data_IF_338470341023
#
_entry.id   IF_338470341023
#
_cell.length_a   1.000
_cell.length_b   1.000
_cell.length_c   1.000
_cell.angle_alpha   90.00
_cell.angle_beta   90.00
_cell.angle_gamma   90.00
#
_symmetry.space_group_name_H-M   'P 1'
#
loop_
_entity.id
_entity.type
_entity.pdbx_description
1 polymer ?
#
# COMPACT_ATOMS: atom_id res chain seq x y z
N UNK A 1 15.81 -13.98 7.67
CA UNK A 1 14.79 -14.67 6.92
C UNK A 1 13.42 -13.98 7.14
N UNK A 2 12.55 -12.49 6.41
CA UNK A 2 10.91 -12.46 6.12
C UNK A 2 10.46 -12.99 4.99
N UNK A 3 9.73 -14.05 5.34
CA UNK A 3 8.73 -14.41 4.30
C UNK A 3 7.85 -13.25 3.67
N UNK A 4 7.56 -13.38 2.40
CA UNK A 4 6.43 -12.21 1.78
C UNK A 4 5.53 -13.23 1.05
N UNK A 5 4.54 -12.99 0.60
CA UNK A 5 3.79 -13.74 -0.56
C UNK A 5 3.73 -12.90 -1.68
N UNK A 6 4.21 -13.51 -2.81
CA UNK A 6 4.09 -12.26 -4.19
C UNK A 6 2.11 -12.20 -4.54
N UNK A 7 2.04 -10.83 -5.03
CA UNK A 7 0.63 -10.41 -4.94
C UNK A 7 0.10 -10.31 -3.75
N UNK A 8 0.94 -9.74 -2.33
CA UNK A 8 -0.26 -9.69 -1.27
C UNK A 8 -0.13 -7.85 -1.21
N UNK A 9 0.51 -7.35 -2.10
CA UNK A 9 0.37 -5.85 -2.16
C UNK A 9 1.76 -5.16 -1.28
N UNK A 10 1.86 -3.97 -0.98
CA UNK A 10 2.83 -3.35 -0.36
C UNK A 10 2.67 -4.01 0.81
N UNK A 11 3.74 -5.36 1.27
CA UNK A 11 4.09 -5.25 2.91
C UNK A 11 4.95 -5.05 3.82
N UNK A 12 4.46 -4.95 4.80
CA UNK A 12 5.49 -3.89 5.86
C UNK A 12 6.12 -4.99 6.98
N UNK A 13 8.06 -5.01 6.87
CA UNK A 13 8.62 -5.26 7.81
C UNK A 13 9.22 -4.60 9.07
N UNK A 14 8.67 -4.43 10.19
CA UNK A 14 9.63 -3.98 11.21
C UNK A 14 10.76 -4.50 11.85
N UNK A 15 12.14 -4.11 11.73
CA UNK A 15 13.27 -3.96 12.02
C UNK A 15 13.99 -3.39 12.95
N UNK A 16 14.47 -3.76 14.13
CA UNK A 16 14.29 -3.34 15.58
C UNK A 16 15.68 -3.05 15.15
N UNK A 17 16.07 -2.06 15.64
CA UNK A 17 17.50 -1.21 15.42
C UNK A 17 18.40 -1.39 16.85
N UNK A 18 19.41 -2.31 17.36
CA UNK A 18 20.14 -2.73 18.31
C UNK A 18 21.02 -1.70 18.76
N UNK A 19 21.53 -1.48 19.88
CA UNK A 19 22.58 -0.38 20.38
C UNK A 19 22.19 1.00 20.52
N UNK A 20 20.75 1.84 20.62
CA UNK A 20 20.36 3.08 20.62
C UNK A 20 20.77 3.99 19.33
N UNK A 21 20.91 2.97 17.99
CA UNK A 21 21.17 3.63 17.16
C UNK A 21 20.36 5.43 16.83
N UNK A 22 20.84 6.27 16.43
CA UNK A 22 20.04 7.61 16.39
C UNK A 22 20.63 8.27 14.93
N UNK A 23 19.91 8.98 14.25
CA UNK A 23 20.08 9.62 12.98
C UNK A 23 19.82 11.06 13.25
N UNK A 24 20.13 11.43 12.21
CA UNK A 24 19.60 13.10 11.62
C UNK A 24 18.39 12.99 10.68
N UNK A 25 17.96 14.54 10.66
CA UNK A 25 17.36 14.37 8.95
C UNK A 25 17.56 14.61 8.27
N UNK A 26 18.86 14.83 7.76
CA UNK A 26 20.02 14.22 7.09
C UNK A 26 20.40 13.68 6.50
N UNK A 27 20.09 12.45 7.36
CA UNK A 27 20.49 10.70 7.09
C UNK A 27 19.00 10.00 6.63
N UNK A 28 17.74 10.57 7.46
CA UNK A 28 17.09 9.44 6.96
C UNK A 28 15.62 10.37 6.48
N UNK A 29 15.27 11.24 6.14
CA UNK A 29 14.43 12.29 5.55
C UNK A 29 13.12 12.48 6.44
N UNK A 30 12.34 12.90 5.64
CA UNK A 30 11.12 12.83 6.43
C UNK A 30 10.21 11.26 5.49
N UNK A 31 9.78 10.71 6.51
CA UNK A 31 8.79 9.33 6.12
C UNK A 31 9.38 8.75 5.00
N UNK A 32 8.94 7.92 4.35
CA UNK A 32 9.63 7.01 3.54
C UNK A 32 10.99 6.97 2.58
N UNK A 33 11.91 6.54 2.08
CA UNK A 33 12.85 6.60 1.45
C UNK A 33 13.14 5.47 0.36
N UNK A 34 14.03 5.74 -0.67
CA UNK A 34 14.19 4.75 -1.54
C UNK A 34 15.14 4.03 -1.12
N UNK A 35 15.67 2.59 -1.07
CA UNK A 35 16.31 1.67 -0.71
C UNK A 35 17.49 1.25 -2.08
N UNK A 36 18.48 1.99 -1.48
CA UNK A 36 20.05 1.38 -1.58
C UNK A 36 20.68 0.76 -1.57
N UNK A 37 21.77 -0.05 -1.35
CA UNK A 37 22.47 -1.03 -0.77
C UNK A 37 23.97 -0.53 -1.55
N UNK A 38 24.90 -0.36 -0.64
CA UNK A 38 25.98 -0.43 -1.01
C UNK A 38 26.83 -1.66 -1.14
N UNK A 39 27.82 -1.95 -2.10
CA UNK A 39 28.41 -3.10 -2.16
C UNK A 39 29.29 -3.06 -0.89
N UNK A 40 29.37 -3.99 0.10
CA UNK A 40 30.68 -4.71 1.18
C UNK A 40 32.35 -3.96 0.44
N UNK A 41 33.04 -3.04 1.01
CA UNK A 41 34.19 -3.09 0.69
C UNK A 41 34.78 -4.31 1.20
N UNK A 42 35.49 -4.93 0.26
CA UNK A 42 36.36 -5.90 0.46
C UNK A 42 37.60 -5.02 1.02
N UNK A 43 38.06 -5.86 1.80
CA UNK A 43 39.44 -4.99 2.38
C UNK A 43 40.77 -5.39 2.05
N UNK A 44 40.55 -5.20 0.80
CA UNK A 44 42.28 -5.56 -0.03
C UNK A 44 42.95 -4.65 0.18
N UNK A 45 43.77 -5.04 1.52
CA UNK A 45 44.54 -3.89 2.11
C UNK A 45 45.71 -3.34 1.35
N UNK A 46 46.15 -3.85 0.16
CA UNK A 46 47.03 -3.68 -0.73
C UNK A 46 47.22 -2.96 -1.58
N UNK A 47 45.92 -1.93 -2.22
CA UNK A 47 45.75 -1.33 -3.41
C UNK A 47 46.24 0.54 -3.36
N UNK A 48 47.69 0.59 -3.05
CA UNK A 48 47.60 1.89 -3.00
C UNK A 48 47.69 2.34 -4.36
N UNK A 49 46.56 3.02 -5.30
CA UNK A 49 46.40 3.76 -6.61
C UNK A 49 45.60 5.30 -5.99
N UNK A 50 46.51 6.38 -5.64
CA UNK A 50 45.88 7.50 -5.85
C UNK A 50 45.41 7.99 -7.52
N UNK A 51 44.21 8.71 -7.99
CA UNK A 51 44.34 9.26 -8.94
C UNK A 51 43.21 8.05 -9.83
N UNK A 52 42.31 7.69 -9.36
CA UNK A 52 40.76 7.69 -10.22
C UNK A 52 39.79 9.32 -9.82
N UNK A 53 39.03 9.13 -11.03
CA UNK A 53 37.52 9.95 -10.84
C UNK A 53 36.52 9.16 -10.03
N UNK A 54 36.03 9.95 -9.01
CA UNK A 54 34.78 9.70 -8.43
C UNK A 54 34.16 8.21 -9.35
N UNK A 55 34.14 7.19 -8.99
CA UNK A 55 33.63 5.82 -9.76
C UNK A 55 31.65 6.34 -9.27
N UNK A 56 31.32 6.04 -10.33
CA UNK A 56 29.99 5.85 -10.12
C UNK A 56 29.09 5.16 -8.78
N UNK A 57 28.77 5.22 -8.14
CA UNK A 57 28.43 4.79 -6.50
C UNK A 57 27.94 3.35 -7.30
N UNK A 58 28.46 2.46 -6.63
CA UNK A 58 28.15 1.14 -7.27
C UNK A 58 26.86 0.49 -6.50
N UNK A 59 26.27 1.17 -5.98
CA UNK A 59 25.04 0.53 -5.47
C UNK A 59 23.84 0.44 -5.77
N UNK A 60 23.85 -1.21 -5.54
CA UNK A 60 22.04 -1.71 -6.04
C UNK A 60 20.98 -1.19 -5.74
N UNK A 61 19.76 -0.62 -6.00
CA UNK A 61 18.73 -0.37 -6.00
C UNK A 61 17.42 -0.98 -5.89
N UNK A 62 16.86 -1.10 -5.33
CA UNK A 62 15.31 -1.74 -5.04
C UNK A 62 14.66 -1.50 -5.19
N UNK A 63 14.24 -1.02 -6.59
CA UNK A 63 12.95 0.13 -6.88
C UNK A 63 11.51 -0.51 -6.31
N UNK A 64 11.49 -1.65 -5.76
CA UNK A 64 10.41 -2.12 -5.22
C UNK A 64 10.30 -2.15 -3.41
N UNK A 65 11.44 -1.21 -2.84
CA UNK A 65 11.61 -1.97 -1.51
C UNK A 65 11.89 -0.29 -0.95
N UNK A 66 11.15 0.49 -0.27
CA UNK A 66 11.54 1.27 0.69
C UNK A 66 11.56 1.40 2.02
N UNK A 67 11.87 2.44 2.47
CA UNK A 67 12.49 1.93 4.31
C UNK A 67 12.02 3.26 4.49
N UNK A 68 12.01 3.28 6.28
CA UNK A 68 11.71 4.67 7.00
C UNK A 68 12.19 3.97 8.36
N UNK A 69 12.88 5.27 8.97
CA UNK A 69 13.55 4.86 10.37
C UNK A 69 12.33 5.65 11.20
N UNK A 70 11.73 5.49 12.30
CA UNK A 70 10.85 5.59 13.15
C UNK A 70 12.02 5.80 14.61
N UNK A 71 11.77 7.37 15.08
CA UNK A 71 12.52 6.89 16.54
C UNK A 71 12.23 6.95 17.67
N UNK A 72 11.77 6.11 18.29
CA UNK A 72 11.08 6.04 19.69
C UNK A 72 12.01 5.64 20.66
N UNK A 73 11.48 5.17 21.79
CA UNK A 73 12.39 4.65 22.91
C UNK A 73 13.69 3.66 22.51
N UNK A 74 13.03 2.60 21.61
CA UNK A 74 13.68 1.51 20.64
C UNK A 74 13.56 2.50 19.26
N UNK A 75 14.92 2.79 18.67
CA UNK A 75 14.74 2.77 16.70
C UNK A 75 14.25 1.49 16.34
N UNK A 76 13.24 2.13 15.28
CA UNK A 76 12.76 1.06 14.49
C UNK A 76 12.85 1.34 12.96
N UNK A 77 13.79 0.56 11.99
CA UNK A 77 13.77 0.53 10.63
C UNK A 77 12.69 -0.35 10.19
N UNK A 78 11.87 0.46 9.43
CA UNK A 78 10.41 -0.46 8.81
C UNK A 78 11.02 -0.59 6.90
N UNK A 79 10.56 -1.75 6.35
CA UNK A 79 11.19 -1.89 5.12
C UNK A 79 9.23 -1.83 4.82
N UNK A 80 8.79 -1.17 3.49
CA UNK A 80 7.86 -1.50 2.75
C UNK A 80 8.37 -2.20 1.43
N UNK A 81 8.05 -3.47 1.14
CA UNK A 81 8.31 -4.05 0.38
C UNK A 81 7.06 -4.14 -0.86
N UNK A 82 6.86 -3.92 -1.80
CA UNK A 82 6.01 -4.15 -2.96
C UNK A 82 6.63 -5.42 -3.40
N UNK A 83 5.13 -6.36 -3.41
CA UNK A 83 5.16 -7.84 -3.62
C UNK A 83 4.40 -7.65 -5.00
N UNK A 84 3.73 -6.99 -5.86
CA UNK A 84 2.71 -6.91 -6.89
C UNK A 84 3.47 -7.08 -8.15
N UNK A 85 2.69 -7.60 -9.26
CA UNK A 85 3.25 -7.78 -10.61
C UNK A 85 4.09 -6.96 -11.33
N UNK A 86 4.94 -6.85 -12.05
CA UNK A 86 5.47 -6.29 -12.65
C UNK A 86 6.85 -6.54 -13.33
N UNK A 87 8.07 -6.13 -14.02
CA UNK A 87 9.19 -6.83 -14.36
C UNK A 87 10.60 -7.40 -13.66
N UNK A 88 10.43 -8.54 -14.38
CA UNK A 88 11.20 -9.42 -12.79
C UNK A 88 13.18 -9.03 -13.02
N UNK A 89 13.27 -8.20 -14.52
CA UNK A 89 14.68 -7.68 -14.72
C UNK A 89 14.57 -6.16 -14.36
N UNK A 90 13.41 -6.03 -13.23
CA UNK A 90 13.89 -4.53 -13.08
C UNK A 90 13.24 -5.02 -11.24
N UNK A 91 13.04 -5.88 -10.95
CA UNK A 91 12.49 -6.05 -9.30
C UNK A 91 11.09 -6.12 -8.82
N UNK A 92 10.38 -6.64 -9.99
CA UNK A 92 8.80 -6.69 -9.65
C UNK A 92 8.16 -8.25 -10.35
N UNK A 93 7.06 -8.30 -10.50
CA UNK A 93 7.14 -10.08 -11.16
C UNK A 93 5.95 -9.96 -12.24
N UNK A 94 6.11 -9.90 -13.29
CA UNK A 94 5.46 -9.68 -14.55
C UNK A 94 3.28 -10.50 -14.61
N UNK A 95 3.98 -11.59 -14.10
CA UNK A 95 2.40 -12.67 -14.13
C UNK A 95 2.49 -13.42 -12.54
N UNK A 96 1.42 -13.35 -11.80
CA UNK A 96 1.51 -14.44 -10.83
C UNK A 96 2.56 -15.76 -10.87
N UNK A 97 2.28 -15.87 -12.19
CA UNK A 97 3.19 -17.40 -12.48
C UNK A 97 4.45 -16.93 -12.98
N UNK A 98 4.94 -15.69 -13.27
CA UNK A 98 6.02 -15.50 -13.63
C UNK A 98 7.32 -15.91 -11.87
N UNK A 99 6.58 -15.54 -10.67
CA UNK A 99 7.66 -16.18 -9.45
C UNK A 99 7.34 -17.53 -9.15
N UNK A 100 8.03 -18.57 -10.26
CA UNK A 100 8.43 -19.97 -9.93
C UNK A 100 9.00 -20.48 -8.54
N UNK A 101 9.60 -19.79 -7.91
CA UNK A 101 10.02 -20.42 -6.36
C UNK A 101 10.61 -18.95 -5.74
N UNK A 102 10.82 -19.16 -4.67
CA UNK A 102 11.55 -18.19 -3.14
C UNK A 102 12.64 -17.60 -4.28
N UNK A 103 12.33 -16.06 -4.33
CA UNK A 103 13.21 -14.85 -4.86
C UNK A 103 13.97 -14.17 -3.38
N UNK A 104 14.99 -14.47 -3.13
CA UNK A 104 15.96 -14.17 -1.59
C UNK A 104 16.63 -12.77 -2.05
N UNK A 105 16.18 -11.91 -1.07
CA UNK A 105 17.04 -10.55 -1.48
C UNK A 105 17.71 -10.59 0.02
N UNK A 106 19.34 -10.08 0.01
CA UNK A 106 19.62 -9.97 1.02
C UNK A 106 20.03 -8.10 1.17
N UNK A 107 19.47 -7.84 2.16
CA UNK A 107 19.42 -6.08 2.11
C UNK A 107 21.25 -6.30 3.49
N UNK A 108 21.99 -5.69 2.77
CA UNK A 108 23.16 -5.24 3.45
C UNK A 108 23.36 -3.55 3.24
N UNK A 109 24.61 -3.03 3.93
CA UNK A 109 24.82 -1.36 3.50
C UNK A 109 23.84 -0.51 3.29
N UNK A 110 22.70 -0.50 3.72
CA UNK A 110 20.93 0.37 3.60
C UNK A 110 22.20 2.08 2.99
N UNK A 111 21.79 2.42 2.16
CA UNK A 111 22.62 4.01 2.49
C UNK A 111 21.80 4.85 2.57
N UNK A 112 22.12 5.97 3.84
CA UNK A 112 21.69 7.24 4.22
C UNK A 112 20.98 8.08 2.73
N UNK A 113 20.27 9.30 2.73
CA UNK A 113 20.18 10.32 1.98
C UNK A 113 21.53 10.83 1.59
N UNK A 114 23.05 10.43 2.00
CA UNK A 114 24.13 11.27 1.89
C UNK A 114 24.90 9.91 0.93
N UNK A 115 24.79 8.83 0.44
CA UNK A 115 24.88 7.54 0.05
C UNK A 115 25.87 6.83 0.76
N UNK A 116 26.02 7.07 2.39
CA UNK A 116 26.75 6.34 3.14
C UNK A 116 26.02 5.17 4.21
N UNK A 117 26.41 4.29 4.27
CA UNK A 117 25.65 3.12 5.15
C UNK A 117 25.22 3.42 6.68
N UNK A 118 24.06 3.32 6.35
CA UNK A 118 23.84 3.39 7.59
C UNK A 118 23.90 2.75 9.12
N UNK A 119 24.71 3.31 9.87
CA UNK A 119 25.56 2.14 10.78
C UNK A 119 23.71 2.11 11.87
N UNK A 120 24.45 0.51 12.22
CA UNK A 120 23.34 -0.37 13.26
C UNK A 120 22.34 -0.64 12.51
N UNK A 121 21.69 -0.47 10.98
CA UNK A 121 21.02 -1.21 10.49
C UNK A 121 21.77 -2.70 9.95
N UNK A 122 21.13 -3.93 10.24
CA UNK A 122 21.29 -5.04 10.42
C UNK A 122 21.11 -6.11 8.94
N UNK A 123 21.76 -6.50 9.14
CA UNK A 123 21.68 -7.25 7.48
C UNK A 123 19.92 -7.93 8.09
N UNK A 124 19.05 -7.46 7.03
CA UNK A 124 17.76 -8.02 6.09
C UNK A 124 17.54 -9.11 5.05
N UNK A 125 17.57 -10.21 5.95
CA UNK A 125 16.82 -11.21 4.12
C UNK A 125 15.85 -10.84 3.83
N UNK A 126 15.06 -11.52 2.67
CA UNK A 126 13.65 -11.20 2.63
C UNK A 126 13.58 -11.95 1.50
N UNK A 127 12.25 -13.20 1.71
CA UNK A 127 12.19 -13.98 1.13
C UNK A 127 10.36 -13.68 0.61
N UNK A 128 10.76 -13.54 -0.94
CA UNK A 128 9.53 -13.46 -1.69
C UNK A 128 9.06 -14.60 -2.25
N UNK A 129 8.14 -15.21 -2.13
CA UNK A 129 7.56 -16.63 -2.12
C UNK A 129 6.21 -16.34 -3.09
N UNK A 130 6.32 -17.91 -4.06
CA UNK A 130 4.91 -17.56 -5.06
C UNK A 130 3.84 -18.14 -3.81
N UNK A 131 2.33 -17.69 -3.69
CA UNK A 131 1.39 -17.95 -3.11
C UNK A 131 1.06 -19.54 -3.16
N UNK A 132 1.64 -19.85 -4.09
CA UNK A 132 1.05 -21.44 -4.08
C UNK A 132 2.76 -22.30 -3.63
N UNK A 133 3.48 -22.27 -3.21
CA UNK A 133 4.66 -22.94 -3.33
C UNK A 133 4.44 -23.64 -2.69
N UNK A 134 3.92 -23.80 -1.58
CA UNK A 134 3.60 -24.59 -0.03
C UNK A 134 2.53 -25.17 -0.37
N UNK A 135 1.97 -25.75 -1.26
CA UNK A 135 0.62 -26.54 -1.86
C UNK A 135 -0.57 -26.44 -1.47
N UNK A 136 -1.10 -25.79 -0.49
CA UNK A 136 -2.66 -25.49 -0.17
C UNK A 136 -2.63 -23.98 -0.78
N UNK A 137 -4.30 -23.27 -0.85
CA UNK A 137 -4.89 -22.39 -1.08
C UNK A 137 -4.38 -21.60 0.22
N UNK A 138 -4.80 -19.88 -0.55
CA UNK A 138 -4.93 -18.91 0.69
C UNK A 138 -5.54 -19.29 1.97
N UNK A 139 -5.71 -19.11 2.84
CA UNK A 139 -6.49 -19.19 4.37
C UNK A 139 -7.52 -18.07 4.14
N UNK A 140 -8.48 -18.51 4.28
CA UNK A 140 -10.03 -17.32 4.61
C UNK A 140 -9.33 -16.74 6.06
N UNK A 141 -9.66 -15.97 5.68
CA UNK A 141 -9.96 -14.88 7.24
C UNK A 141 -10.88 -14.21 7.06
N UNK A 142 -12.21 -14.13 8.06
CA UNK A 142 -13.35 -13.77 8.03
C UNK A 142 -13.38 -12.21 9.22
N UNK A 143 -13.78 -10.72 8.46
CA UNK A 143 -13.67 -9.67 9.26
C UNK A 143 -14.69 -9.38 10.01
N UNK A 144 -15.38 -9.15 11.17
CA UNK A 144 -16.33 -8.99 11.85
C UNK A 144 -16.17 -7.20 12.03
N UNK A 145 -16.93 -6.32 11.99
CA UNK A 145 -16.63 -4.80 11.84
C UNK A 145 -17.89 -4.46 13.12
N UNK A 146 -17.45 -3.89 14.01
CA UNK A 146 -18.38 -2.95 14.51
C UNK A 146 -18.06 -1.37 14.95
N UNK A 147 -18.42 -0.36 13.69
CA UNK A 147 -18.49 1.14 13.73
C UNK A 147 -18.96 1.87 14.95
N UNK A 148 -18.43 2.04 16.29
CA UNK A 148 -19.15 2.89 16.96
C UNK A 148 -18.93 4.29 17.08
N UNK A 149 -19.90 5.49 17.46
CA UNK A 149 -19.63 7.06 17.16
C UNK A 149 -18.30 7.32 17.46
N UNK A 150 -17.49 6.27 18.31
CA UNK A 150 -16.62 7.23 18.69
C UNK A 150 -15.50 5.70 18.36
N UNK A 151 -15.38 4.97 19.33
CA UNK A 151 -14.44 3.80 19.04
C UNK A 151 -15.45 3.06 18.25
N UNK A 152 -14.25 2.05 17.46
CA UNK A 152 -14.59 0.94 16.64
C UNK A 152 -13.56 -0.31 17.00
N UNK A 153 -14.64 -1.46 16.82
CA UNK A 153 -14.23 -2.49 16.93
C UNK A 153 -14.03 -3.37 16.27
N UNK A 154 -13.11 -4.33 15.89
CA UNK A 154 -12.62 -5.45 14.96
C UNK A 154 -12.13 -6.42 15.27
N UNK A 155 -13.06 -7.31 14.62
CA UNK A 155 -12.23 -9.24 14.89
C UNK A 155 -12.00 -9.72 13.90
N UNK A 156 -11.23 -10.33 13.92
CA UNK A 156 -10.52 -11.32 12.64
C UNK A 156 -10.50 -13.16 12.84
N UNK A 157 -11.48 -13.47 12.43
CA UNK A 157 -11.89 -15.40 12.30
C UNK A 157 -11.08 -15.71 11.75
N UNK A 158 -10.50 -16.71 12.22
CA UNK A 158 -9.62 -17.75 11.05
C UNK A 158 -9.57 -19.16 11.54
N UNK A 159 -10.65 -20.23 10.90
CA UNK A 159 -10.19 -21.58 11.13
C UNK A 159 -8.80 -22.35 11.12
N UNK A 160 -8.46 -22.79 12.47
CA UNK A 160 -6.98 -23.45 12.42
C UNK A 160 -7.37 -24.95 12.96
N UNK A 161 -5.98 -25.14 12.84
CA UNK A 161 -5.99 -26.77 12.92
C UNK A 161 -6.35 -27.64 12.13
N UNK A 162 -5.78 -28.80 11.20
CA UNK A 162 -6.17 -29.50 9.79
C UNK A 162 -6.98 -30.57 10.46
N UNK A 163 -6.91 -31.08 11.64
CA UNK A 163 -7.99 -32.40 12.26
C UNK A 163 -8.94 -31.95 12.72
N UNK A 164 -8.52 -30.79 13.93
CA UNK A 164 -9.62 -30.56 14.77
C UNK A 164 -9.35 -29.04 14.41
N UNK A 165 -10.85 -28.39 14.08
CA UNK A 165 -10.80 -27.68 12.90
C UNK A 165 -11.42 -25.83 14.26
N UNK A 166 -10.84 -25.14 14.95
CA UNK A 166 -11.23 -24.50 15.82
C UNK A 166 -11.38 -23.08 15.51
N UNK A 167 -12.30 -22.37 15.82
CA UNK A 167 -11.91 -21.05 15.26
C UNK A 167 -11.64 -20.03 15.97
N UNK A 168 -10.30 -19.36 15.37
CA UNK A 168 -9.45 -18.31 16.11
C UNK A 168 -10.07 -17.37 16.47
N UNK A 169 -9.90 -16.06 17.07
CA UNK A 169 -10.72 -14.71 16.99
C UNK A 169 -9.64 -14.05 17.56
N UNK A 170 -9.74 -13.39 16.35
CA UNK A 170 -8.05 -12.14 17.39
C UNK A 170 -8.74 -10.52 16.79
N UNK A 171 -8.79 -10.10 18.28
CA UNK A 171 -8.76 -8.71 17.90
C UNK A 171 -8.18 -7.76 16.74
N UNK A 172 -8.65 -6.21 16.02
CA UNK A 172 -7.97 -6.02 15.14
C UNK A 172 -8.16 -4.80 15.54
N UNK A 173 -6.68 -4.01 15.34
CA UNK A 173 -6.08 -2.81 16.03
C UNK A 173 -5.53 -2.05 15.15
N UNK A 174 -5.84 -0.96 14.88
CA UNK A 174 -5.70 0.25 13.69
C UNK A 174 -4.88 1.23 14.85
N UNK A 175 -3.71 0.61 15.39
CA UNK A 175 -2.48 1.11 15.59
C UNK A 175 -1.50 1.87 15.03
N UNK A 176 -1.17 1.99 13.48
CA UNK A 176 -0.60 2.49 12.54
C UNK A 176 -0.48 1.52 11.76
N UNK A 177 -0.68 1.88 10.16
CA UNK A 177 -0.30 1.13 9.09
C UNK A 177 1.06 0.25 9.19
N UNK A 178 2.22 0.78 9.81
CA UNK A 178 3.61 0.10 10.20
C UNK A 178 3.49 -0.52 10.89
N UNK A 179 3.23 -0.39 12.11
CA UNK A 179 3.28 -1.19 13.27
C UNK A 179 2.37 -2.11 13.53
N UNK A 180 1.78 -3.03 12.07
CA UNK A 180 0.97 -3.90 12.19
C UNK A 180 1.77 -5.73 12.63
N UNK A 181 3.15 -5.30 12.85
CA UNK A 181 3.82 -6.31 13.06
C UNK A 181 3.55 -6.30 14.88
N UNK A 182 3.04 -6.89 15.62
CA UNK A 182 3.24 -7.03 16.99
C UNK A 182 5.27 -7.16 17.71
N UNK A 183 5.21 -5.89 17.70
CA UNK A 183 6.39 -5.12 18.69
C UNK A 183 5.83 -3.83 18.92
N UNK A 184 5.84 -4.23 20.38
CA UNK A 184 5.78 -2.45 21.44
C UNK A 184 6.62 -1.79 21.05
N UNK A 185 6.82 -0.59 22.16
CA UNK A 185 7.52 0.70 21.35
C UNK A 185 8.90 0.58 22.17
N UNK A 186 9.37 -0.51 23.10
CA UNK A 186 10.18 -0.80 23.41
C UNK A 186 11.21 -1.91 22.76
N UNK A 187 10.21 -2.44 21.63
CA UNK A 187 10.80 -3.61 20.67
C UNK A 187 10.97 -5.12 20.61
N UNK A 188 9.83 -5.27 21.92
CA UNK A 188 9.87 -6.61 22.01
C UNK A 188 8.33 -7.19 21.31
N UNK A 189 8.51 -8.28 21.08
CA UNK A 189 7.30 -9.41 20.37
C UNK A 189 6.22 -9.70 20.99
N UNK A 190 4.85 -8.67 20.79
CA UNK A 190 3.51 -9.11 21.80
C UNK A 190 3.13 -9.55 20.98
N UNK A 191 3.05 -11.00 21.04
CA UNK A 191 2.33 -12.46 20.83
C UNK A 191 0.96 -12.23 20.37
N UNK A 192 -0.19 -10.90 21.48
CA UNK A 192 -1.37 -10.70 21.06
C UNK A 192 -1.73 -9.25 21.53
N UNK A 193 -2.57 -8.79 20.42
CA UNK A 193 -2.83 -7.07 20.22
C UNK A 193 -3.81 -6.91 21.93
N UNK A 194 -3.46 -6.10 22.39
CA UNK A 194 -3.73 -5.40 23.42
C UNK A 194 -5.04 -4.44 23.18
N UNK A 195 -5.36 -3.98 22.64
CA UNK A 195 -6.83 -3.29 22.51
C UNK A 195 -8.19 -4.04 22.02
N UNK A 196 -9.26 -3.78 22.32
CA UNK A 196 -10.25 -4.45 21.71
C UNK A 196 -11.29 -3.24 20.62
N UNK A 197 -10.46 -2.32 20.32
CA UNK A 197 -11.08 -0.75 20.00
C UNK A 197 -10.22 0.35 19.80
N UNK A 198 -10.40 0.95 19.13
CA UNK A 198 -9.50 2.00 18.20
C UNK A 198 -10.23 2.90 17.97
N UNK A 199 -9.83 4.33 17.70
CA UNK A 199 -10.42 5.32 17.42
C UNK A 199 -11.33 5.03 15.74
N UNK A 200 -12.81 6.09 15.83
CA UNK A 200 -13.44 5.21 14.67
C UNK A 200 -13.18 6.83 13.67
N UNK A 201 -12.22 7.69 14.78
CA UNK A 201 -11.92 9.30 13.53
C UNK A 201 -11.30 8.37 11.86
N UNK A 202 -11.93 9.60 10.89
CA UNK A 202 -11.39 9.40 9.90
C UNK A 202 -10.89 10.18 8.97
N UNK A 203 -9.69 10.30 8.55
CA UNK A 203 -8.72 11.72 8.03
C UNK A 203 -8.33 11.32 6.59
N UNK A 204 -8.87 12.26 5.57
CA UNK A 204 -7.76 12.12 4.33
C UNK A 204 -6.43 12.19 4.62
N UNK A 205 -5.28 11.23 3.80
CA UNK A 205 -3.98 11.69 3.94
C UNK A 205 -3.81 10.99 2.17
N UNK A 206 -2.17 11.62 2.14
CA UNK A 206 -1.71 11.60 0.51
C UNK A 206 -0.85 10.09 0.98
N UNK A 207 -0.63 9.35 -0.18
CA UNK A 207 -0.03 8.42 -0.25
C UNK A 207 1.06 8.58 0.50
N UNK A 208 1.98 7.43 1.44
CA UNK A 208 2.50 7.31 2.46
C UNK A 208 4.09 7.25 1.95
N UNK A 209 4.00 6.41 0.63
CA UNK A 209 5.10 5.81 -0.24
C UNK A 209 5.52 6.93 -0.89
N UNK A 210 6.99 6.73 -1.56
CA UNK A 210 7.43 7.60 -2.41
C UNK A 210 6.81 7.14 -4.25
N UNK A 211 6.41 8.37 -4.84
CA UNK A 211 6.00 7.79 -6.06
C UNK A 211 7.22 7.27 -6.96
N UNK A 212 7.05 5.88 -7.93
CA UNK A 212 8.21 5.42 -8.04
C UNK A 212 8.75 6.44 -9.60
N UNK A 213 9.72 6.13 -9.72
CA UNK A 213 10.71 6.68 -10.87
C UNK A 213 10.28 6.04 -12.47
N UNK A 214 10.73 6.71 -13.01
CA UNK A 214 10.74 6.37 -14.69
C UNK A 214 11.82 5.60 -14.83
N UNK A 215 12.02 3.90 -15.03
CA UNK A 215 12.15 3.48 -15.44
C UNK A 215 12.62 2.83 -16.69
N UNK A 216 13.87 2.50 -17.13
CA UNK A 216 13.97 1.79 -19.18
C UNK A 216 13.00 0.22 -19.19
N UNK A 217 12.53 0.25 -19.91
CA UNK A 217 12.09 -1.30 -20.10
C UNK A 217 12.34 -1.60 -21.72
N UNK A 218 12.75 -2.83 -21.66
CA UNK A 218 12.90 -2.52 -23.18
C UNK A 218 11.57 -3.92 -23.57
N UNK A 219 11.28 -3.43 -24.80
CA UNK A 219 9.64 -3.95 -25.76
C UNK A 219 10.15 -4.20 -27.11
N UNK A 220 10.03 -5.19 -27.61
CA UNK A 220 9.44 -6.17 -28.57
C UNK A 220 8.48 -5.50 -29.21
N UNK A 221 8.13 -5.12 -30.15
CA UNK A 221 7.55 -4.11 -31.31
C UNK A 221 7.16 -4.72 -32.27
N UNK A 222 6.75 -5.62 -33.00
CA UNK A 222 6.28 -6.09 -33.99
C UNK A 222 6.13 -5.09 -35.15
N UNK A 223 6.30 -4.92 -36.09
CA UNK A 223 6.63 -4.37 -37.19
C UNK A 223 5.98 -5.19 -38.40
N UNK A 224 4.75 -5.17 -38.60
CA UNK A 224 4.08 -5.73 -39.99
C UNK A 224 4.16 -5.00 -41.55
N UNK A 225 5.35 -5.16 -42.10
CA UNK A 225 5.55 -4.55 -43.36
C UNK A 225 4.62 -4.61 -43.98
N UNK A 226 3.08 -4.50 -43.80
CA UNK A 226 2.15 -4.72 -44.68
C UNK A 226 1.80 -3.78 -46.19
N UNK A 227 3.25 -3.98 -46.53
CA UNK A 227 2.89 -2.99 -48.19
C UNK A 227 2.22 -4.04 -49.26
N UNK A 228 1.27 -3.17 -49.55
CA UNK A 228 0.60 -4.15 -50.67
C UNK A 228 1.33 -4.52 -51.90
N UNK A 229 2.10 -5.25 -52.38
CA UNK A 229 2.61 -5.47 -53.66
C UNK A 229 1.74 -6.47 -54.30
N UNK A 230 0.41 -6.07 -54.67
CA UNK A 230 -0.14 -7.08 -55.86
C UNK A 230 0.83 -7.22 -56.95
N UNK A 231 0.94 -8.55 -57.41
CA UNK A 231 1.82 -8.55 -58.54
C UNK A 231 0.89 -8.83 -59.57
N UNK A 232 0.81 -8.37 -60.74
CA UNK A 232 0.06 -8.20 -61.31
C UNK A 232 -0.36 -9.75 -62.15
N UNK A 233 0.78 -10.85 -62.36
CA UNK A 233 0.72 -12.50 -62.33
C UNK A 233 0.67 -13.16 -60.65
N UNK A 234 0.22 -14.16 -61.02
CA UNK A 234 -0.22 -14.76 -59.89
C UNK A 234 1.18 -16.21 -59.40
N UNK A 235 0.66 -15.92 -58.41
CA UNK A 235 1.69 -17.54 -57.54
C UNK A 235 2.85 -16.87 -56.81
N UNK A 236 2.50 -16.15 -55.66
CA UNK A 236 3.69 -15.74 -54.87
C UNK A 236 3.23 -15.81 -53.37
N UNK A 237 3.36 -16.98 -52.44
CA UNK A 237 3.09 -16.82 -51.36
C UNK A 237 3.38 -15.25 -50.54
N UNK A 238 2.85 -14.60 -50.00
CA UNK A 238 3.25 -13.45 -49.23
C UNK A 238 3.79 -13.97 -47.88
N UNK A 239 4.86 -13.90 -47.44
CA UNK A 239 5.37 -14.38 -46.12
C UNK A 239 5.70 -13.02 -45.87
N UNK A 240 4.87 -12.50 -44.67
CA UNK A 240 5.34 -11.77 -43.63
C UNK A 240 6.39 -11.81 -43.14
N UNK A 241 7.23 -10.94 -43.24
CA UNK A 241 8.53 -11.11 -42.46
C UNK A 241 8.20 -10.14 -41.04
N UNK A 242 7.54 -10.48 -39.99
CA UNK A 242 7.15 -10.24 -38.82
C UNK A 242 8.59 -10.04 -38.19
N UNK A 243 9.38 -8.46 -38.34
CA UNK A 243 10.41 -7.79 -37.70
C UNK A 243 10.03 -7.27 -36.09
N UNK A 244 10.46 -8.19 -35.15
CA UNK A 244 10.33 -7.06 -33.81
C UNK A 244 11.77 -6.45 -34.06
N UNK A 245 11.57 -5.08 -33.72
CA UNK A 245 12.44 -4.37 -33.10
C UNK A 245 12.29 -4.21 -31.47
N UNK A 246 13.56 -3.86 -30.94
CA UNK A 246 13.78 -3.67 -30.04
C UNK A 246 14.04 -2.18 -29.26
N UNK A 247 12.88 -1.66 -28.28
CA UNK A 247 12.89 -0.29 -28.45
C UNK A 247 13.22 0.10 -26.75
N UNK A 248 13.88 0.90 -26.10
CA UNK A 248 13.54 0.99 -25.25
C UNK A 248 12.98 2.01 -24.76
N UNK A 249 11.99 2.08 -23.88
CA UNK A 249 11.00 2.34 -23.01
C UNK A 249 11.03 3.13 -22.17
N UNK A 250 10.50 4.28 -21.40
CA UNK A 250 10.75 4.58 -20.36
C UNK A 250 9.64 4.75 -19.75
N UNK A 251 9.28 3.99 -18.60
CA UNK A 251 7.94 3.65 -18.28
C UNK A 251 8.13 4.18 -16.57
N UNK A 252 6.95 4.66 -16.18
CA UNK A 252 6.96 4.52 -14.75
C UNK A 252 6.09 3.34 -14.13
N UNK A 253 6.71 2.55 -13.06
CA UNK A 253 6.07 1.11 -13.12
C UNK A 253 4.72 1.52 -11.84
N UNK A 254 3.80 0.45 -11.91
CA UNK A 254 2.80 0.52 -11.52
C UNK A 254 2.46 -0.10 -10.05
N UNK A 255 3.38 0.76 -9.19
CA UNK A 255 4.26 0.38 -7.68
C UNK A 255 4.06 1.26 -6.87
N UNK A 256 4.08 0.71 -5.34
CA UNK A 256 3.63 1.56 -4.00
C UNK A 256 2.49 2.59 -3.82
N UNK A 257 1.34 2.04 -5.04
CA UNK A 257 -0.02 2.59 -5.57
C UNK A 257 -0.59 2.61 -3.39
N UNK A 258 -1.09 3.46 -3.21
CA UNK A 258 -1.88 3.41 -1.96
C UNK A 258 -2.82 3.67 -1.99
N UNK A 259 -3.97 2.51 -2.25
CA UNK A 259 -5.51 2.47 -3.16
C UNK A 259 -6.49 3.09 -2.01
N UNK A 260 -5.84 3.24 -0.42
CA UNK A 260 -6.66 3.72 0.45
C UNK A 260 -6.18 5.31 0.98
N UNK A 261 -6.94 6.24 0.42
CA UNK A 261 -6.25 8.07 0.83
C UNK A 261 -7.03 8.32 2.49
N UNK A 262 -7.43 7.35 2.95
CA UNK A 262 -8.17 7.67 4.38
C UNK A 262 -6.78 6.88 5.45
N UNK A 263 -7.06 7.42 6.31
CA UNK A 263 -6.45 6.93 7.75
C UNK A 263 -7.93 6.92 9.44
N UNK A 264 -7.95 5.89 9.56
CA UNK A 264 -8.65 5.40 10.77
C UNK A 264 -7.72 5.05 11.85
N UNK A 265 -8.12 4.83 13.45
CA UNK A 265 -7.77 4.30 14.79
C UNK A 265 -6.22 5.41 15.12
N UNK A 266 -5.28 4.89 15.78
CA UNK A 266 -4.22 5.71 16.29
C UNK A 266 -3.91 6.49 15.10
N UNK A 267 -3.57 5.88 14.33
CA UNK A 267 -2.82 6.65 13.15
C UNK A 267 -3.34 7.93 12.33
N UNK A 268 -4.88 8.36 12.40
CA UNK A 268 -5.11 9.37 12.32
C UNK A 268 -5.33 10.21 13.53
N UNK A 269 -5.40 10.07 14.61
CA UNK A 269 -5.24 10.76 15.86
C UNK A 269 -3.86 10.94 15.93
N UNK A 270 -2.75 10.55 15.40
CA UNK A 270 -1.24 10.51 15.29
C UNK A 270 -1.32 12.13 14.36
N UNK A 271 -1.69 11.46 13.38
CA UNK A 271 -1.43 12.95 11.82
C UNK A 271 -2.43 14.00 12.05
N UNK A 272 -3.87 14.03 12.83
CA UNK A 272 -4.19 15.18 13.27
C UNK A 272 -3.27 16.28 14.41
N UNK A 273 -2.32 15.48 14.88
CA UNK A 273 -1.48 16.28 16.01
C UNK A 273 -0.60 17.35 15.40
N UNK A 274 0.03 16.87 13.66
CA UNK A 274 1.11 17.34 13.02
C UNK A 274 0.70 17.94 11.89
N UNK A 275 -0.80 18.38 11.40
CA UNK A 275 -1.26 19.19 10.59
C UNK A 275 -0.91 20.44 11.47
N UNK A 276 -0.74 21.74 10.69
CA UNK A 276 -0.29 23.38 11.16
C UNK A 276 -1.97 23.36 10.87
N UNK A 277 -3.48 23.59 11.37
CA UNK A 277 -4.17 24.50 11.40
C UNK A 277 -4.26 25.99 11.29
N UNK A 278 -4.33 26.51 10.24
CA UNK A 278 -4.66 27.72 10.19
C UNK A 278 -6.18 27.94 9.99
N UNK A 279 -6.68 29.25 10.30
CA UNK A 279 -8.32 28.73 10.92
C UNK A 279 -9.26 28.48 9.76
N UNK A 280 -8.67 28.98 9.01
CA UNK A 280 -9.68 28.40 7.29
C UNK A 280 -9.46 26.50 7.35
N UNK A 281 -8.93 25.94 7.51
CA UNK A 281 -8.32 24.68 7.16
C UNK A 281 -8.92 23.68 8.10
N UNK A 282 -10.25 22.95 7.87
CA UNK A 282 -10.84 21.93 8.48
C UNK A 282 -10.70 20.54 7.95
N UNK A 283 -9.66 19.75 8.02
CA UNK A 283 -9.25 18.25 8.27
C UNK A 283 -10.15 17.57 8.05
N UNK A 284 -10.68 17.60 9.88
CA UNK A 284 -10.92 15.66 10.47
C UNK A 284 -12.53 15.69 11.09
N UNK A 285 -13.03 14.64 10.70
CA UNK A 285 -14.18 13.90 10.88
C UNK A 285 -14.41 13.40 12.18
N UNK A 286 -15.41 13.26 12.47
CA UNK A 286 -15.48 11.90 13.51
C UNK A 286 -16.17 10.59 13.30
N UNK A 287 -16.94 9.36 14.03
CA UNK A 287 -16.82 8.00 12.80
C UNK A 287 -17.71 8.70 11.71
N UNK A 288 -17.61 7.97 10.59
CA UNK A 288 -18.24 7.56 9.12
C UNK A 288 -19.62 7.47 9.72
N UNK A 289 -20.12 6.39 10.55
CA UNK A 289 -20.98 6.56 11.07
C UNK A 289 -22.40 7.14 10.84
N UNK A 290 -21.57 8.78 11.50
CA UNK A 290 -22.86 9.71 11.85
C UNK A 290 -22.78 10.20 10.44
N UNK A 291 -22.14 10.09 9.22
CA UNK A 291 -22.21 11.01 8.20
C UNK A 291 -22.64 10.72 6.85
N UNK A 292 -23.36 8.64 7.41
CA UNK A 292 -23.62 7.96 6.15
C UNK A 292 -25.06 8.74 5.81
N UNK A 293 -25.69 9.30 5.55
CA UNK A 293 -27.15 10.51 5.63
C UNK A 293 -26.65 11.54 5.47
N UNK A 294 -26.00 11.82 5.36
CA UNK A 294 -25.12 13.30 4.98
C UNK A 294 -24.54 13.49 3.81
N UNK A 295 -25.69 13.60 3.01
CA UNK A 295 -25.61 13.83 1.32
C UNK A 295 -26.16 15.47 0.41
N UNK A 296 -27.03 16.05 1.96
CA UNK A 296 -27.11 17.17 1.59
C UNK A 296 -26.05 18.51 1.35
N UNK A 297 -26.45 19.34 0.41
CA UNK A 297 -25.29 20.50 0.05
C UNK A 297 -24.91 21.68 1.57
N UNK A 298 -26.26 21.25 2.79
CA UNK A 298 -25.85 21.83 3.95
C UNK A 298 -24.42 21.60 4.46
N UNK A 299 -24.05 20.64 4.57
CA UNK A 299 -22.75 19.56 4.88
C UNK A 299 -21.77 20.20 4.18
N UNK A 300 -21.71 21.09 2.81
CA UNK A 300 -21.36 21.02 1.71
C UNK A 300 -20.69 22.79 1.56
N UNK A 301 -21.54 23.62 2.34
CA UNK A 301 -21.89 25.07 2.37
C UNK A 301 -20.35 25.70 3.54
N UNK A 302 -19.49 25.89 2.44
CA UNK A 302 -18.20 26.79 2.37
C UNK A 302 -16.58 25.97 2.53
N UNK A 303 -16.36 24.56 2.67
CA UNK A 303 -15.01 24.16 2.94
C UNK A 303 -14.70 23.52 1.65
N UNK A 304 -13.60 23.47 0.94
CA UNK A 304 -12.82 22.25 -0.04
C UNK A 304 -12.48 21.67 0.88
N UNK A 305 -12.56 19.94 0.47
CA UNK A 305 -12.24 19.17 1.56
C UNK A 305 -10.81 19.04 1.67
N UNK A 306 -9.70 18.72 2.64
CA UNK A 306 -8.33 18.52 2.25
C UNK A 306 -7.64 17.53 3.09
N UNK A 307 -6.08 17.00 2.59
CA UNK A 307 -6.19 15.52 2.89
C UNK A 307 -4.75 16.01 3.84
N UNK A 308 -4.45 15.15 4.65
CA UNK A 308 -3.12 15.48 5.39
C UNK A 308 -1.47 14.90 4.42
N UNK A 309 -0.83 15.57 4.73
CA UNK A 309 0.39 15.49 4.39
C UNK A 309 1.25 15.64 5.59
N UNK A 310 1.60 14.49 6.46
CA UNK A 310 2.83 14.31 7.42
C UNK A 310 3.84 14.31 7.03
N UNK A 311 4.43 14.47 6.19
CA UNK A 311 5.71 13.81 5.44
C UNK A 311 6.08 15.60 4.76
N UNK A 312 5.15 16.85 4.84
CA UNK A 312 5.17 17.60 4.06
C UNK A 312 5.74 17.66 2.33
N UNK A 313 5.17 16.95 1.86
CA UNK A 313 5.86 16.20 0.23
C UNK A 313 5.42 17.29 -0.85
N UNK A 314 4.62 18.30 -0.03
CA UNK A 314 3.74 19.53 -1.30
C UNK A 314 4.61 20.57 -0.51
N UNK A 315 5.47 20.61 -0.15
CA UNK A 315 6.08 21.58 0.78
C UNK A 315 5.33 22.48 1.71
N UNK A 316 4.24 22.52 1.69
CA UNK A 316 2.94 23.01 1.98
C UNK A 316 3.29 23.96 3.70
N UNK A 317 4.28 23.49 4.18
CA UNK A 317 4.44 23.73 6.13
C UNK A 317 3.28 23.74 6.67
N UNK A 318 2.20 23.29 6.18
CA UNK A 318 0.94 23.14 6.72
C UNK A 318 0.57 21.57 7.08
N UNK A 319 1.51 21.05 6.51
CA UNK A 319 1.18 19.39 6.97
C UNK A 319 0.02 19.11 6.04
N UNK A 320 -0.34 19.43 4.32
CA UNK A 320 -1.87 19.63 4.57
C UNK A 320 -1.82 19.76 3.24
N UNK A 321 -2.55 19.07 2.20
CA UNK A 321 -2.56 19.34 0.76
C UNK A 321 -4.12 19.47 0.26
N UNK A 322 -4.75 20.11 -1.08
CA UNK A 322 -5.90 19.72 -1.65
C UNK A 322 -5.93 18.16 -1.67
N UNK A 323 -7.66 18.05 -1.24
CA UNK A 323 -7.84 16.19 -1.92
C UNK A 323 -7.18 16.12 -3.39
N UNK A 324 -6.72 14.52 -3.36
CA UNK A 324 -6.74 14.19 -4.60
C UNK A 324 -5.91 12.64 -4.34
N UNK A 325 -6.08 11.34 -5.45
CA UNK A 325 -5.50 10.63 -5.33
C UNK A 325 -6.24 9.49 -6.23
N UNK A 326 -6.75 8.40 -6.42
CA UNK A 326 -7.13 6.92 -7.19
C UNK A 326 -8.21 6.57 -6.61
N UNK A 327 -8.47 6.69 -5.57
CA UNK A 327 -9.91 6.47 -4.94
C UNK A 327 -10.95 7.27 -5.49
N UNK A 328 -11.01 8.66 -5.66
CA UNK A 328 -11.87 9.52 -6.10
C UNK A 328 -11.94 9.47 -7.40
N UNK A 329 -11.43 8.49 -8.39
CA UNK A 329 -12.35 7.95 -9.70
C UNK A 329 -13.37 7.34 -9.45
N UNK A 330 -13.79 6.85 -7.79
CA UNK A 330 -14.94 6.25 -7.81
C UNK A 330 -15.90 6.73 -6.88
N UNK A 331 -15.74 8.15 -6.39
CA UNK A 331 -16.52 8.89 -5.31
C UNK A 331 -16.42 10.47 -6.12
N UNK A 332 -17.90 10.20 -7.04
CA UNK A 332 -17.85 12.11 -7.82
C UNK A 332 -18.06 12.82 -6.74
N UNK A 333 -18.28 14.09 -7.19
CA UNK A 333 -18.10 15.61 -6.48
C UNK A 333 -19.46 16.13 -6.24
N UNK A 334 -20.67 15.34 -7.54
CA UNK A 334 -21.84 15.33 -6.86
C UNK A 334 -22.39 14.14 -6.01
N UNK A 335 -21.82 13.39 -5.88
CA UNK A 335 -21.94 12.01 -5.32
C UNK A 335 -22.86 11.19 -6.30
N UNK A 336 -22.53 10.82 -7.52
CA UNK A 336 -23.49 10.33 -8.32
C UNK A 336 -23.14 8.76 -8.30
N UNK A 337 -23.76 7.53 -7.32
CA UNK A 337 -23.44 6.28 -7.36
C UNK A 337 -23.78 5.86 -9.28
N UNK A 338 -22.80 6.45 -10.15
CA UNK A 338 -22.28 5.64 -11.14
C UNK A 338 -22.20 3.86 -11.03
N UNK A 339 -21.80 3.50 -10.29
CA UNK A 339 -21.18 2.32 -10.07
C UNK A 339 -22.38 1.29 -9.97
N UNK A 340 -23.94 1.46 -9.72
CA UNK A 340 -24.89 1.07 -9.26
C UNK A 340 -25.95 0.90 -10.74
N UNK A 341 -25.32 1.39 -12.07
CA UNK A 341 -26.04 1.56 -13.47
C UNK A 341 -26.01 0.14 -13.75
N UNK A 342 -27.42 -0.21 -14.25
CA UNK A 342 -27.38 -1.63 -15.25
C UNK A 342 -26.67 -1.72 -16.15
N UNK A 343 -26.30 -0.52 -17.29
CA UNK A 343 -26.14 -0.39 -18.06
C UNK A 343 -24.50 -0.65 -18.14
N UNK A 344 -23.42 -1.14 -17.27
CA UNK A 344 -22.51 -1.42 -17.21
C UNK A 344 -21.44 -0.03 -16.68
N UNK A 345 -20.20 0.08 -16.58
CA UNK A 345 -19.15 1.08 -16.10
C UNK A 345 -18.55 1.48 -17.64
N UNK A 346 -18.26 2.62 -17.75
CA UNK A 346 -17.60 2.96 -19.04
C UNK A 346 -16.08 3.92 -18.57
N UNK A 347 -15.64 3.70 -19.22
CA UNK A 347 -14.27 4.73 -18.84
C UNK A 347 -14.18 6.41 -18.73
N UNK A 348 -15.12 6.75 -19.06
CA UNK A 348 -15.90 8.09 -19.34
C UNK A 348 -16.86 8.57 -17.97
N UNK A 349 -17.44 7.24 -17.35
CA UNK A 349 -18.17 7.39 -16.56
C UNK A 349 -17.52 7.78 -14.94
N UNK A 350 -15.77 7.37 -14.79
CA UNK A 350 -15.27 7.88 -13.77
C UNK A 350 -15.04 9.44 -13.16
N UNK A 351 -14.59 9.46 -12.26
CA UNK A 351 -14.32 11.31 -11.79
C UNK A 351 -12.87 10.93 -11.65
N UNK A 352 -12.23 12.42 -11.78
CA UNK A 352 -11.21 13.10 -11.77
C UNK A 352 -10.28 12.49 -10.41
N UNK A 353 -9.02 11.90 -10.70
CA UNK A 353 -8.25 12.04 -9.76
C UNK A 353 -7.87 12.83 -8.78
N UNK A 354 -8.39 14.71 -9.34
CA UNK A 354 -7.67 15.46 -8.75
C UNK A 354 -9.44 16.38 -9.16
N UNK A 355 -9.76 16.27 -8.42
CA UNK A 355 -11.62 17.37 -8.31
C UNK A 355 -10.93 18.62 -8.53
N UNK A 356 -11.86 19.43 -9.21
CA UNK A 356 -11.48 21.48 -9.39
C UNK A 356 -12.20 21.49 -8.50
N UNK A 357 -13.26 21.04 -7.56
CA UNK A 357 -13.20 21.59 -6.28
C UNK A 357 -13.93 20.43 -5.52
N UNK A 358 -12.77 20.01 -5.06
CA UNK A 358 -13.03 18.63 -3.60
C UNK A 358 -14.47 18.73 -2.46
N UNK A 359 -15.30 18.84 -2.93
CA UNK A 359 -16.56 18.72 -2.59
C UNK A 359 -17.61 17.61 -2.27
N UNK A 360 -17.29 16.37 -2.05
CA UNK A 360 -17.63 15.19 -1.84
C UNK A 360 -18.81 15.45 -0.46
N UNK A 361 -20.08 14.79 -0.77
CA UNK A 361 -20.88 14.44 0.66
C UNK A 361 -20.29 13.72 1.44
N UNK A 362 -20.13 13.89 2.67
CA UNK A 362 -19.43 13.00 4.43
C UNK A 362 -19.45 11.94 4.32
N UNK A 363 -20.92 11.64 3.81
CA UNK A 363 -20.78 10.18 3.70
C UNK A 363 -19.89 9.11 2.47
N UNK A 364 -19.41 10.26 1.85
CA UNK A 364 -18.12 9.36 0.75
C UNK A 364 -16.61 8.74 1.96
N UNK A 365 -16.88 9.16 2.89
CA UNK A 365 -15.72 8.51 3.98
C UNK A 365 -16.32 6.92 4.84
N UNK A 366 -17.27 6.77 4.61
CA UNK A 366 -17.85 5.45 4.58
C UNK A 366 -17.04 4.50 3.87
N UNK A 367 -16.78 4.66 2.62
CA UNK A 367 -16.69 4.06 1.48
C UNK A 367 -15.23 3.34 2.20
N UNK A 368 -14.25 5.28 2.22
CA UNK A 368 -13.07 5.29 2.31
C UNK A 368 -12.49 4.15 3.62
N UNK A 369 -13.53 4.53 4.79
CA UNK A 369 -13.22 4.18 6.16
C UNK A 369 -13.40 2.54 6.04
N UNK A 370 -13.95 1.99 5.39
CA UNK A 370 -14.15 0.31 4.68
C UNK A 370 -13.44 0.22 4.00
N UNK A 371 -12.14 1.06 3.51
CA UNK A 371 -11.52 0.44 2.62
C UNK A 371 -10.29 0.37 3.01
N UNK A 372 -9.77 1.32 4.05
CA UNK A 372 -8.59 1.81 4.67
C UNK A 372 -8.46 0.29 6.05
N UNK A 373 -9.98 -0.15 6.54
CA UNK A 373 -9.67 -1.11 7.48
C UNK A 373 -9.53 -3.02 6.50
N UNK A 374 -10.00 -3.19 5.45
CA UNK A 374 -9.79 -3.77 4.51
C UNK A 374 -8.07 -3.95 4.05
N UNK A 375 -7.74 -2.64 3.79
CA UNK A 375 -6.27 -2.32 3.41
C UNK A 375 -5.49 -2.82 4.51
N UNK A 376 -5.37 -2.19 5.54
CA UNK A 376 -4.54 -2.59 6.83
C UNK A 376 -4.87 -3.75 7.14
N UNK A 377 -6.37 -4.47 7.35
CA UNK A 377 -6.43 -5.74 7.57
C UNK A 377 -5.68 -6.68 6.77
N UNK A 378 -5.78 -6.88 5.37
CA UNK A 378 -4.92 -7.63 4.58
C UNK A 378 -3.33 -7.52 4.66
N UNK A 379 -2.93 -6.55 4.75
CA UNK A 379 -1.35 -6.19 5.24
C UNK A 379 -1.01 -6.83 6.47
N UNK A 380 -1.82 -7.05 7.20
CA UNK A 380 -2.27 -7.34 9.02
C UNK A 380 -2.07 -8.93 8.75
N UNK A 381 -3.28 -9.44 8.26
CA UNK A 381 -3.01 -11.00 7.82
C UNK A 381 -1.99 -11.97 7.21
N UNK A 382 -1.41 -10.93 6.22
CA UNK A 382 -0.01 -11.71 5.96
C UNK A 382 0.76 -10.85 6.55
N UNK A 383 0.94 -10.43 7.54
CA UNK A 383 2.43 -9.78 8.12
C UNK A 383 2.55 -11.59 8.82
N UNK A 384 3.99 -11.42 9.29
CA UNK A 384 4.70 -13.05 9.42
C UNK A 384 3.99 -13.13 10.98
N UNK A 385 3.76 -11.62 11.61
CA UNK A 385 3.61 -11.89 13.24
C UNK A 385 2.24 -12.96 13.18
N UNK A 386 1.02 -12.16 12.75
CA UNK A 386 -0.53 -13.03 12.50
C UNK A 386 -0.54 -14.36 11.95
N UNK A 387 0.41 -15.19 10.98
CA UNK A 387 0.63 -16.13 10.68
C UNK A 387 1.32 -16.93 10.83
N UNK A 388 2.37 -16.64 12.06
CA UNK A 388 2.59 -17.38 13.22
C UNK A 388 1.87 -17.66 14.45
N UNK A 389 1.34 -16.43 14.75
CA UNK A 389 -0.13 -16.69 15.85
C UNK A 389 -0.73 -17.69 15.23
N UNK A 390 -1.49 -17.72 14.07
CA UNK A 390 -2.54 -18.52 13.71
C UNK A 390 -2.00 -20.01 13.12
N UNK A 391 -0.95 -20.31 13.48
CA UNK A 391 0.08 -22.07 13.81
C UNK A 391 0.26 -22.36 12.22
N UNK A 392 0.02 -21.32 11.09
CA UNK A 392 0.39 -21.80 9.71
C UNK A 392 1.56 -20.79 9.10
N UNK A 393 2.70 -20.41 9.52
CA UNK A 393 3.55 -19.62 8.87
C UNK A 393 3.59 -19.90 6.72
N UNK A 394 3.01 -20.64 6.57
CA UNK A 394 3.85 -20.99 5.76
C UNK A 394 2.92 -20.80 4.02
N UNK A 395 1.42 -20.55 4.49
CA UNK A 395 0.45 -19.45 3.10
C UNK A 395 0.12 -18.22 3.47
N UNK A 396 -0.30 -17.88 2.63
CA UNK A 396 -0.99 -16.89 2.03
C UNK A 396 -2.68 -16.94 3.27
N UNK A 397 -2.52 -15.34 3.09
CA UNK A 397 -4.37 -14.93 3.96
C UNK A 397 -5.30 -14.23 2.87
N UNK A 398 -6.29 -14.65 3.21
CA UNK A 398 -7.57 -13.77 2.19
C UNK A 398 -8.68 -13.13 3.08
N UNK A 399 -9.14 -11.78 2.96
CA UNK A 399 -10.20 -11.19 3.39
C UNK A 399 -11.32 -11.98 2.31
N UNK A 400 -12.29 -13.26 2.89
CA UNK A 400 -13.05 -14.19 2.32
C UNK A 400 -14.55 -12.68 2.43
N UNK A 401 -14.51 -12.63 4.11
CA UNK A 401 -15.82 -11.86 4.04
C UNK A 401 -15.80 -10.72 5.45
N UNK A 402 -16.52 -9.57 4.69
CA UNK A 402 -16.58 -8.56 5.56
C UNK A 402 -17.88 -8.68 6.48
N UNK A 403 -18.31 -8.59 7.55
CA UNK A 403 -19.04 -8.04 7.89
C UNK A 403 -19.33 -7.01 8.89
N UNK A 404 -20.08 -6.16 8.93
CA UNK A 404 -20.27 -4.76 9.35
C UNK A 404 -22.18 -5.43 10.20
N UNK A 405 -21.76 -4.28 11.24
CA UNK A 405 -22.91 -3.92 12.21
C UNK A 405 -23.25 -2.63 11.47
N UNK A 406 -24.66 -2.29 11.70
CA UNK A 406 -25.14 -1.08 11.83
C UNK A 406 -25.91 -0.91 13.02
N UNK A 407 -26.44 0.56 13.22
CA UNK A 407 -27.35 0.76 14.33
C UNK A 407 -28.75 0.24 14.55
N UNK A 408 -29.24 -0.47 15.31
CA UNK A 408 -31.20 -1.20 15.18
C UNK A 408 -31.72 -0.14 15.15
N UNK A 409 -31.33 1.20 15.09
CA UNK A 409 -32.43 2.31 14.49
C UNK A 409 -32.26 3.20 13.06
N UNK A 410 -31.05 1.95 12.38
CA UNK A 410 -30.62 2.32 11.13
C UNK A 410 -32.58 1.78 10.20
N UNK A 411 -32.53 2.72 9.38
CA UNK A 411 -34.12 2.52 8.30
C UNK A 411 -33.54 1.60 7.25
N UNK A 412 -34.21 1.16 6.62
CA UNK A 412 -34.00 0.00 5.23
C UNK A 412 -33.13 0.95 4.33
N UNK A 413 -33.77 1.93 3.54
CA UNK A 413 -32.98 2.92 2.59
C UNK A 413 -31.49 3.23 3.41
N UNK A 414 -31.54 3.14 4.32
CA UNK A 414 -29.93 3.46 4.65
C UNK A 414 -28.83 2.19 4.24
N UNK A 415 -29.55 0.57 4.98
CA UNK A 415 -29.04 -0.26 4.65
C UNK A 415 -28.52 -0.83 2.95
N UNK A 416 -30.17 0.03 2.28
CA UNK A 416 -29.64 -0.36 1.17
C UNK A 416 -29.45 0.49 0.17
N UNK A 417 -28.46 2.03 0.56
CA UNK A 417 -27.51 2.81 -0.03
C UNK A 417 -26.10 2.70 1.09
N UNK A 418 -26.07 1.55 2.10
CA UNK A 418 -25.06 1.23 2.29
C UNK A 418 -24.15 0.10 1.40
N UNK A 419 -24.93 -1.22 1.24
CA UNK A 419 -24.55 -1.70 -0.02
C UNK A 419 -24.11 -1.36 -1.37
N UNK A 420 -24.09 -0.54 -1.78
CA UNK A 420 -23.50 0.19 -2.86
C UNK A 420 -22.20 0.47 -2.65
N UNK A 421 -21.64 0.82 -1.17
CA UNK A 421 -20.33 0.97 -1.28
C UNK A 421 -19.22 0.16 -1.09
N UNK A 422 -19.50 -1.28 -0.70
CA UNK A 422 -19.39 -2.21 -0.91
C UNK A 422 -19.01 -2.41 -2.02
N UNK A 423 -20.16 -2.47 -3.43
CA UNK A 423 -19.92 -2.87 -4.38
C UNK A 423 -18.53 -1.72 -5.08
N UNK A 424 -18.38 -0.45 -4.65
CA UNK A 424 -17.09 0.59 -4.86
C UNK A 424 -15.73 -0.04 -4.22
N UNK A 425 -15.63 -0.31 -3.16
CA UNK A 425 -14.67 -1.28 -2.55
C UNK A 425 -14.50 -2.61 -2.62
N UNK A 426 -15.21 -3.04 -3.80
CA UNK A 426 -15.21 -4.53 -4.36
C UNK A 426 -14.71 -4.24 -5.69
N UNK A 427 -15.08 -3.00 -6.35
CA UNK A 427 -14.60 -2.73 -7.48
C UNK A 427 -12.89 -2.34 -7.81
N UNK A 428 -12.70 -1.54 -6.48
CA UNK A 428 -11.55 -0.98 -6.20
C UNK A 428 -10.26 -1.86 -5.96
N UNK A 429 -11.48 -3.05 -5.49
CA UNK A 429 -9.92 -4.48 -4.98
C UNK A 429 -9.93 -5.44 -6.39
N UNK A 430 -11.07 -5.85 -7.05
CA UNK A 430 -10.77 -6.27 -8.19
C UNK A 430 -10.54 -5.94 -9.70
N UNK A 431 -9.84 -4.72 -9.40
CA UNK A 431 -8.96 -3.51 -10.82
C UNK A 431 -7.37 -4.27 -10.81
N UNK A 432 -7.05 -5.34 -10.43
CA UNK A 432 -5.83 -6.04 -10.27
C UNK A 432 -5.55 -6.91 -10.86
#
# INVERSE_FOLDING_TARGET
MHILFANTGVQVICVPLKGGARYTVNQIGNGWQRTKCGLAEEQDQNSKKRNAQPAESTAVEFPFIQWQIIQGTTTKMYLAVDTTCGDTEIGYFCDANSLTGDHIINLENIQDLNGQPLRGVPMTEICIRPAAAVAGDAKHVHMVVDFGNSRTGALLLEVVGEISQTPQMLPFELTNRYHLDAWDDEGQYLRNPGARWFSSKSHWCNTPYLPPQMMRKIEYQQIDEGGEKRGWFGFGKSSSKVRTNKVEVARRPDIFEDFSMVRMGKEADDILQVIATDDDIRTGVSSPKRYLWADDASWLEGANWHMADPYDREQSRTYCGTLRGSLLKFIHEDDNDFLLKETGVRAQDFAPETPLKPRHAPRALMTGAIYELLAQAYTYVNSIAYRMQSGDAGRAREIRTLTLTYPSGMISEEKERLAPRFSIVATCSLLR
#
